data_IF_351143459073
#
_entry.id   IF_351143459073
#
_cell.length_a   1.000
_cell.length_b   1.000
_cell.length_c   1.000
_cell.angle_alpha   90.00
_cell.angle_beta   90.00
_cell.angle_gamma   90.00
#
_symmetry.space_group_name_H-M   'P 1'
#
loop_
_entity.id
_entity.type
_entity.pdbx_description
1 polymer ?
#
# COMPACT_ATOMS: atom_id res chain seq x y z
N UNK A 1 -4.10 61.32 -2.40
CA UNK A 1 -3.81 60.16 -2.57
C UNK A 1 -5.50 59.67 -2.95
N UNK A 2 -5.58 59.17 -4.60
CA UNK A 2 -6.84 58.79 -5.04
C UNK A 2 -7.26 57.99 -4.65
N UNK A 3 -8.59 57.42 -4.62
CA UNK A 3 -9.05 55.76 -4.56
C UNK A 3 -8.81 54.73 -5.02
N UNK A 4 -8.22 55.25 -6.25
CA UNK A 4 -7.61 54.21 -7.18
C UNK A 4 -6.87 54.22 -6.55
N UNK A 5 -5.30 54.88 -6.83
CA UNK A 5 -4.68 54.49 -5.91
C UNK A 5 -4.25 53.57 -4.67
N UNK A 6 -5.34 54.28 -3.82
CA UNK A 6 -5.04 53.22 -2.29
C UNK A 6 -5.63 51.55 -2.92
N UNK A 7 -6.77 51.29 -3.94
CA UNK A 7 -6.96 50.18 -4.28
C UNK A 7 -5.79 49.23 -5.28
N UNK A 8 -4.74 49.59 -5.66
CA UNK A 8 -3.68 49.21 -6.18
C UNK A 8 -2.50 49.04 -5.05
N UNK A 9 -2.46 50.08 -4.13
CA UNK A 9 -1.61 49.80 -3.09
C UNK A 9 -2.35 48.71 -2.17
N UNK A 10 -3.23 48.12 -2.11
CA UNK A 10 -4.23 47.13 -1.43
C UNK A 10 -4.02 46.14 -2.16
N UNK A 11 -4.56 45.83 -3.30
CA UNK A 11 -4.33 44.60 -4.26
C UNK A 11 -2.59 44.14 -4.19
N UNK A 12 -1.21 45.36 -4.62
CA UNK A 12 -0.28 44.65 -4.22
C UNK A 12 0.22 44.43 -2.95
N UNK A 13 -0.56 44.69 -1.95
CA UNK A 13 0.05 44.28 -0.64
C UNK A 13 -0.71 42.84 -0.14
N UNK A 14 -1.69 42.69 -1.20
CA UNK A 14 -2.37 41.21 -0.46
C UNK A 14 -1.58 40.03 -1.38
N UNK A 15 -1.28 41.08 -2.54
CA UNK A 15 -0.35 39.86 -3.38
C UNK A 15 0.98 39.31 -2.59
N UNK A 16 1.54 40.47 -2.21
CA UNK A 16 3.00 40.10 -1.60
C UNK A 16 2.73 38.82 -0.62
N UNK A 17 2.00 39.25 0.38
CA UNK A 17 1.10 38.18 2.01
C UNK A 17 1.17 36.98 0.95
N UNK A 18 0.39 36.81 -0.31
CA UNK A 18 -0.31 35.21 -0.68
C UNK A 18 1.47 34.88 -1.23
N UNK A 19 2.20 35.38 -1.35
CA UNK A 19 3.34 35.07 -2.18
C UNK A 19 4.12 34.79 -0.94
N UNK A 20 3.96 35.63 0.05
CA UNK A 20 5.39 35.15 0.94
C UNK A 20 4.53 34.25 1.42
N UNK A 21 3.69 33.51 2.16
CA UNK A 21 2.49 32.75 2.50
C UNK A 21 2.91 31.49 1.58
N UNK A 22 3.19 31.30 0.35
CA UNK A 22 3.62 30.42 -0.48
C UNK A 22 4.81 29.40 0.04
N UNK A 23 4.92 30.64 -0.29
CA UNK A 23 7.01 30.60 0.14
C UNK A 23 7.47 29.98 1.18
N UNK A 24 6.85 29.93 2.41
CA UNK A 24 6.63 28.95 3.74
C UNK A 24 5.80 27.86 3.55
N UNK A 25 4.86 28.02 3.54
CA UNK A 25 3.88 26.61 3.04
C UNK A 25 4.47 25.78 2.43
N UNK A 26 4.74 26.00 1.38
CA UNK A 26 5.71 24.79 0.90
C UNK A 26 6.62 23.88 1.26
N UNK A 27 7.83 24.86 1.97
CA UNK A 27 8.63 24.00 2.67
C UNK A 27 8.28 23.28 3.66
N UNK A 28 7.32 24.28 4.62
CA UNK A 28 6.39 23.97 5.88
C UNK A 28 5.87 22.11 5.40
N UNK A 29 5.08 22.32 4.62
CA UNK A 29 4.77 20.81 3.84
C UNK A 29 5.74 19.69 3.59
N UNK A 30 6.46 20.05 2.58
CA UNK A 30 7.68 19.07 2.82
C UNK A 30 8.08 18.36 3.98
N UNK A 31 9.03 19.18 5.23
CA UNK A 31 9.33 18.74 6.00
C UNK A 31 8.02 18.19 6.89
N UNK A 32 6.80 18.40 6.82
CA UNK A 32 5.61 17.80 7.69
C UNK A 32 5.50 16.35 7.28
N UNK A 33 5.39 15.96 6.23
CA UNK A 33 5.62 14.92 5.03
C UNK A 33 6.76 13.97 5.50
N UNK A 34 7.94 14.55 5.68
CA UNK A 34 9.39 13.55 6.11
C UNK A 34 9.02 13.28 7.62
N UNK A 35 8.34 14.42 8.57
CA UNK A 35 8.04 13.72 10.01
C UNK A 35 7.12 13.00 10.43
N UNK A 36 5.68 13.04 9.45
CA UNK A 36 4.46 12.37 9.62
C UNK A 36 4.93 10.94 8.60
N UNK A 37 5.69 10.93 7.32
CA UNK A 37 6.14 9.78 6.94
C UNK A 37 6.49 8.76 7.86
N UNK A 38 6.12 7.67 8.18
CA UNK A 38 6.41 6.40 9.10
C UNK A 38 7.06 5.66 7.98
N UNK A 39 8.41 5.35 7.94
CA UNK A 39 9.19 4.30 6.89
C UNK A 39 8.38 3.24 6.84
N UNK A 40 7.72 2.60 6.01
CA UNK A 40 7.69 1.60 5.86
C UNK A 40 8.30 0.18 6.05
N UNK A 41 8.88 0.07 7.23
CA UNK A 41 9.75 -1.41 7.31
C UNK A 41 8.48 -2.05 7.35
N UNK A 42 8.73 -2.93 5.88
CA UNK A 42 8.61 -4.38 5.94
C UNK A 42 9.61 -5.04 6.70
N UNK A 43 9.32 -5.49 8.20
CA UNK A 43 9.63 -6.33 9.21
C UNK A 43 9.97 -7.96 8.36
N UNK A 44 10.81 -8.38 8.66
CA UNK A 44 10.90 -9.83 7.74
C UNK A 44 10.03 -10.72 8.67
N UNK A 45 9.24 -10.50 9.68
CA UNK A 45 8.08 -10.95 10.17
C UNK A 45 6.64 -10.69 9.91
N UNK A 46 6.85 -9.37 8.48
CA UNK A 46 5.65 -9.39 7.85
C UNK A 46 5.80 -10.03 6.45
N UNK A 47 5.98 -11.21 6.65
CA UNK A 47 5.39 -12.27 5.82
C UNK A 47 3.91 -12.03 5.61
N UNK A 48 3.98 -11.38 4.05
CA UNK A 48 2.62 -11.47 3.79
C UNK A 48 1.93 -12.93 3.51
N UNK A 49 1.37 -13.68 4.70
CA UNK A 49 0.71 -14.96 4.76
C UNK A 49 -0.96 -14.31 4.75
N UNK A 50 -1.66 -15.11 4.67
CA UNK A 50 -3.10 -15.48 4.25
C UNK A 50 -3.46 -16.77 4.00
N UNK A 51 -5.05 -17.07 4.66
CA UNK A 51 -6.00 -17.77 4.31
C UNK A 51 -6.59 -18.02 3.29
N UNK A 52 -6.39 -18.92 1.83
CA UNK A 52 -7.40 -19.25 0.74
C UNK A 52 -8.71 -18.91 1.48
N UNK A 53 -9.85 -18.11 0.94
CA UNK A 53 -10.55 -17.80 1.69
C UNK A 53 -11.71 -18.96 0.11
N UNK A 54 -11.23 -18.83 -0.62
CA UNK A 54 -11.55 -19.56 -1.87
C UNK A 54 -10.05 -20.22 -2.51
N UNK A 55 -10.16 -21.69 -2.71
CA UNK A 55 -9.72 -22.39 -2.79
C UNK A 55 -8.80 -22.23 -4.63
N UNK A 56 -7.52 -22.66 -4.74
CA UNK A 56 -7.30 -22.64 -5.90
C UNK A 56 -7.28 -23.97 -6.58
N UNK A 57 -8.12 -24.59 -7.91
CA UNK A 57 -8.62 -25.75 -8.12
C UNK A 57 -7.32 -25.89 -9.38
N UNK A 58 -6.32 -25.64 -9.74
CA UNK A 58 -5.63 -25.80 -10.66
C UNK A 58 -4.75 -24.58 -11.06
N UNK A 59 -3.73 -25.16 -11.89
CA UNK A 59 -2.48 -23.53 -12.24
C UNK A 59 -2.82 -22.75 -12.94
N UNK A 60 -3.87 -22.74 -13.42
CA UNK A 60 -4.21 -21.33 -14.01
C UNK A 60 -5.82 -20.82 -13.38
N UNK A 61 -6.22 -21.28 -12.31
CA UNK A 61 -7.31 -20.97 -11.63
C UNK A 61 -6.76 -19.94 -10.68
N UNK A 62 -7.64 -19.30 -10.35
CA UNK A 62 -7.76 -17.63 -9.47
C UNK A 62 -8.56 -17.92 -8.27
N UNK A 63 -7.69 -18.23 -7.13
CA UNK A 63 -8.64 -18.38 -5.84
C UNK A 63 -8.53 -16.67 -5.22
N UNK A 64 -9.20 -17.28 -4.11
CA UNK A 64 -8.65 -15.85 -3.35
C UNK A 64 -8.12 -16.00 -2.28
N UNK A 65 -7.57 -14.74 -1.57
CA UNK A 65 -6.61 -14.91 -0.24
C UNK A 65 -7.28 -13.61 0.35
N UNK A 66 -7.17 -13.80 1.76
CA UNK A 66 -7.82 -12.90 3.09
C UNK A 66 -6.16 -12.89 3.76
N UNK A 67 -5.31 -11.45 3.72
CA UNK A 67 -4.01 -11.70 4.29
C UNK A 67 -4.42 -12.10 5.89
N UNK A 68 -3.32 -11.97 6.37
CA UNK A 68 -3.23 -12.18 7.95
C UNK A 68 -2.64 -10.83 8.85
N UNK A 69 -2.50 -9.78 8.38
CA UNK A 69 -1.71 -8.76 8.83
C UNK A 69 -2.30 -8.60 10.90
N UNK A 70 -1.13 -8.58 11.28
CA UNK A 70 -1.25 -8.32 12.63
C UNK A 70 -1.43 -6.84 12.98
N UNK A 71 -0.97 -5.84 12.01
CA UNK A 71 -1.20 -4.07 12.27
C UNK A 71 -2.02 -3.28 11.48
N UNK A 72 -2.07 -4.06 10.49
CA UNK A 72 -3.67 -3.69 9.45
C UNK A 72 -4.60 -4.50 9.24
N UNK A 73 -5.85 -3.32 8.71
CA UNK A 73 -6.91 -4.40 7.90
C UNK A 73 -6.55 -5.44 7.18
N UNK A 74 -7.15 -6.72 7.61
CA UNK A 74 -7.54 -7.66 6.46
C UNK A 74 -7.57 -7.53 5.53
N UNK A 75 -7.59 -7.58 4.09
CA UNK A 75 -7.58 -7.39 2.53
C UNK A 75 -7.85 -8.55 2.25
N UNK A 76 -8.77 -9.08 1.06
CA UNK A 76 -9.08 -10.14 0.34
C UNK A 76 -8.68 -9.71 -1.18
N UNK A 77 -8.24 -10.80 -1.86
CA UNK A 77 -7.28 -10.03 -2.99
C UNK A 77 -7.37 -11.54 -4.08
N UNK A 78 -7.51 -11.41 -5.33
CA UNK A 78 -7.22 -12.73 -5.93
C UNK A 78 -5.57 -13.43 -6.33
N UNK A 79 -6.11 -14.62 -5.82
CA UNK A 79 -4.70 -15.47 -5.61
C UNK A 79 -4.76 -16.41 -6.80
N UNK A 80 -3.02 -16.73 -7.04
CA UNK A 80 -2.35 -17.85 -8.28
C UNK A 80 -1.53 -18.61 -7.29
N UNK A 81 -1.02 -19.80 -7.98
CA UNK A 81 0.12 -20.56 -7.27
C UNK A 81 1.31 -19.77 -8.32
N UNK A 82 2.01 -19.09 -7.02
CA UNK A 82 3.39 -19.12 -8.02
C UNK A 82 3.77 -20.08 -7.86
N UNK A 83 4.57 -20.39 -9.63
CA UNK A 83 5.57 -21.39 -9.80
C UNK A 83 6.66 -20.66 -10.51
N UNK A 84 7.58 -20.62 -9.78
CA UNK A 84 9.00 -20.50 -9.62
C UNK A 84 9.85 -20.95 -10.87
N UNK A 85 9.78 -23.29 -10.69
CA UNK A 85 10.12 -23.44 -11.25
C UNK A 85 9.39 -24.72 -11.34
N UNK A 86 8.05 -25.41 -11.59
CA UNK A 86 7.29 -26.10 -12.74
C UNK A 86 7.24 -27.82 -11.31
N UNK A 87 7.60 -27.38 -10.11
CA UNK A 87 7.47 -28.18 -8.66
C UNK A 87 6.14 -28.76 -8.10
N UNK A 88 5.42 -29.45 -8.51
CA UNK A 88 4.36 -29.89 -7.62
C UNK A 88 2.91 -29.30 -7.22
N UNK A 89 2.62 -28.23 -6.70
CA UNK A 89 1.69 -28.07 -6.28
C UNK A 89 1.08 -27.42 -7.83
N UNK A 90 -0.40 -28.44 -7.40
CA UNK A 90 -1.65 -28.11 -8.95
C UNK A 90 -2.56 -27.28 -8.21
N UNK A 91 -2.84 -27.64 -7.06
CA UNK A 91 -4.48 -27.27 -6.29
C UNK A 91 -3.83 -26.57 -4.93
N UNK A 92 -4.81 -25.74 -4.30
CA UNK A 92 -4.90 -25.33 -2.92
C UNK A 92 -5.99 -25.29 -2.27
N UNK A 93 -6.48 -25.88 -1.40
CA UNK A 93 -7.88 -26.03 -0.69
C UNK A 93 -8.05 -24.30 0.12
N UNK A 94 -9.45 -24.53 0.19
CA UNK A 94 -9.95 -23.19 0.68
C UNK A 94 -9.47 -23.52 2.31
N UNK A 95 -9.22 -22.37 3.12
CA UNK A 95 -8.40 -22.40 3.89
C UNK A 95 -7.34 -22.38 4.36
N UNK A 96 -6.16 -23.27 3.26
CA UNK A 96 -4.83 -23.08 3.27
C UNK A 96 -3.64 -22.24 3.84
N UNK A 97 -3.44 -21.86 4.95
CA UNK A 97 -2.30 -20.99 5.24
C UNK A 97 -1.58 -21.14 3.92
N UNK A 98 -1.15 -19.61 3.46
CA UNK A 98 -0.24 -19.48 2.32
C UNK A 98 0.54 -18.41 2.22
N UNK A 99 1.90 -18.40 1.67
CA UNK A 99 2.97 -16.86 2.00
C UNK A 99 2.38 -16.04 0.53
N UNK A 100 2.42 -14.63 0.62
CA UNK A 100 2.26 -14.22 -1.25
C UNK A 100 3.83 -13.61 -1.07
N UNK A 101 4.11 -14.43 -2.17
CA UNK A 101 5.33 -14.15 -2.58
C UNK A 101 5.64 -12.78 -3.41
N UNK A 102 4.94 -12.42 -4.18
CA UNK A 102 4.60 -11.35 -5.30
C UNK A 102 2.84 -10.72 -4.91
N UNK A 103 2.94 -9.74 -5.44
CA UNK A 103 1.18 -9.07 -6.18
C UNK A 103 1.75 -8.31 -6.82
N UNK A 104 1.38 -8.69 -8.26
CA UNK A 104 1.33 -8.48 -10.09
C UNK A 104 -0.10 -8.02 -9.95
N UNK A 105 -0.41 -7.34 -11.00
CA UNK A 105 -1.92 -6.58 -11.49
C UNK A 105 -3.00 -6.68 -10.27
N UNK A 106 -2.73 -6.57 -9.18
CA UNK A 106 -3.73 -6.51 -8.39
C UNK A 106 -3.44 -8.19 -7.61
N UNK A 107 -3.19 -9.02 -8.44
CA UNK A 107 -3.46 -10.87 -8.34
C UNK A 107 -1.94 -11.57 -7.56
N UNK A 108 -2.53 -11.52 -6.13
CA UNK A 108 -1.38 -12.48 -5.03
C UNK A 108 -0.68 -13.76 -5.84
N UNK A 109 0.10 -14.11 -5.96
CA UNK A 109 1.22 -14.98 -5.99
C UNK A 109 1.71 -16.07 -4.83
N UNK A 110 1.10 -17.27 -4.07
CA UNK A 110 0.86 -18.18 -3.63
C UNK A 110 1.59 -19.44 -3.57
N UNK A 111 2.45 -19.79 -2.28
CA UNK A 111 2.75 -20.98 -2.21
C UNK A 111 2.02 -21.27 -0.61
N UNK A 112 2.13 -22.84 -0.43
CA UNK A 112 1.78 -23.41 1.01
C UNK A 112 2.92 -23.06 2.12
N UNK A 113 1.81 -22.54 3.20
CA UNK A 113 2.74 -22.16 4.16
C UNK A 113 2.42 -22.55 5.45
N UNK A 114 2.98 -23.89 6.20
CA UNK A 114 3.11 -23.83 7.50
C UNK A 114 3.82 -22.98 8.26
N UNK A 115 3.16 -22.51 9.45
CA UNK A 115 3.29 -21.88 10.33
C UNK A 115 4.69 -22.63 11.16
N UNK A 116 5.26 -22.70 11.85
CA UNK A 116 6.57 -23.36 12.24
C UNK A 116 5.96 -23.28 14.12
N UNK A 117 5.26 -24.12 15.10
CA UNK A 117 4.64 -23.78 16.12
C UNK A 117 6.11 -24.53 16.86
N UNK A 118 6.69 -23.48 17.41
CA UNK A 118 7.56 -23.98 18.53
C UNK A 118 7.45 -24.01 19.93
#
# INVERSE_FOLDING_TARGET
MSTIQLIFVVIIFVVIVLIIGTLFLLPGMAIFNKMTDKAYHADEKDLLTGTLTVGIASRTATGEVMTTFVTESRKTMPARLFIPNKAGIETLEKGASVLIVETKDGIAYVIPYEEMVF
#
